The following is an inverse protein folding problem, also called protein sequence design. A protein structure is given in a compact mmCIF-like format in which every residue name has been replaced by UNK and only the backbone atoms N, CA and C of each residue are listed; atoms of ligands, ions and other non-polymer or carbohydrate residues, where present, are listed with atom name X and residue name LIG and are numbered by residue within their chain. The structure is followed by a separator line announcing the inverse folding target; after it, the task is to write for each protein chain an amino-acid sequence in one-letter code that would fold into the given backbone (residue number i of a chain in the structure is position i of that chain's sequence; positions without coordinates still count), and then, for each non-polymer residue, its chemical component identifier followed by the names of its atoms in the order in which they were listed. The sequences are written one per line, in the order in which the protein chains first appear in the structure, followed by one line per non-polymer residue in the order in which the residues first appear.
data_IF_805124924739
#
_entry.id   IF_805124924739
#
_cell.length_a   1.000
_cell.length_b   1.000
_cell.length_c   1.000
_cell.angle_alpha   90.00
_cell.angle_beta   90.00
_cell.angle_gamma   90.00
#
_symmetry.space_group_name_H-M   'P 1'
#
loop_
_entity.id
_entity.type
_entity.pdbx_description
1 polymer ?
#
# COMPACT_ATOMS: atom_id res chain seq x y z
N UNK A 1 25.12 -45.68 -28.78
CA UNK A 1 24.79 -44.30 -29.10
C UNK A 1 22.85 -44.48 -29.35
N UNK A 2 22.21 -43.60 -28.20
CA UNK A 2 20.62 -43.08 -28.37
C UNK A 2 20.26 -44.52 -27.28
N UNK A 3 19.49 -44.20 -26.49
CA UNK A 3 18.11 -43.13 -26.01
C UNK A 3 17.59 -44.39 -24.79
N UNK A 4 17.33 -43.72 -24.00
CA UNK A 4 16.72 -41.85 -23.32
C UNK A 4 16.64 -42.14 -21.92
N UNK A 5 16.98 -41.25 -21.04
CA UNK A 5 16.16 -41.18 -19.74
C UNK A 5 15.30 -39.69 -19.91
N UNK A 6 14.20 -40.53 -19.19
CA UNK A 6 12.50 -39.70 -19.14
C UNK A 6 11.97 -39.85 -17.88
N UNK A 7 12.28 -39.07 -16.76
CA UNK A 7 11.55 -38.71 -15.66
C UNK A 7 11.57 -37.11 -15.11
N UNK A 8 10.58 -36.28 -16.02
CA UNK A 8 9.83 -35.34 -15.56
C UNK A 8 9.24 -34.88 -14.31
N UNK A 9 10.13 -33.97 -13.53
CA UNK A 9 9.08 -32.80 -12.70
C UNK A 9 8.51 -33.03 -11.52
N UNK A 10 9.23 -32.84 -10.46
CA UNK A 10 8.28 -31.39 -9.96
C UNK A 10 9.27 -30.64 -8.98
N UNK A 11 9.27 -29.52 -9.07
CA UNK A 11 10.13 -28.19 -8.59
C UNK A 11 9.00 -27.33 -7.62
N UNK A 12 8.38 -28.17 -7.06
CA UNK A 12 7.76 -27.70 -5.65
C UNK A 12 8.68 -26.21 -4.87
N UNK A 13 7.74 -25.65 -5.39
CA UNK A 13 8.16 -23.90 -5.04
C UNK A 13 7.56 -23.71 -3.68
N UNK A 14 8.09 -23.94 -2.26
CA UNK A 14 7.05 -23.96 -0.92
C UNK A 14 6.59 -22.10 -1.04
N UNK A 15 5.48 -21.61 -1.31
CA UNK A 15 5.22 -20.71 -0.91
C UNK A 15 4.62 -20.90 0.26
N UNK A 16 4.75 -19.85 1.48
CA UNK A 16 4.78 -20.11 2.96
C UNK A 16 2.85 -19.69 3.24
N UNK A 17 2.70 -20.91 3.23
CA UNK A 17 0.86 -20.55 3.77
C UNK A 17 0.36 -19.53 5.08
N UNK A 18 0.22 -18.54 5.20
CA UNK A 18 0.14 -18.20 6.87
C UNK A 18 -0.95 -18.84 6.94
N UNK A 19 -0.68 -18.85 8.85
CA UNK A 19 -1.18 -19.71 9.62
C UNK A 19 -2.54 -18.46 10.24
N UNK A 20 -3.95 -18.75 10.47
CA UNK A 20 -4.28 -18.21 11.89
C UNK A 20 -4.03 -17.91 13.42
N UNK A 21 -3.79 -16.43 13.50
CA UNK A 21 -3.24 -16.26 15.09
C UNK A 21 -4.80 -16.92 16.20
N UNK A 22 -5.22 -17.10 15.87
CA UNK A 22 -6.34 -17.67 16.72
C UNK A 22 -6.07 -19.54 17.07
N UNK A 23 -6.05 -19.93 16.00
CA UNK A 23 -6.43 -21.87 15.77
C UNK A 23 -5.37 -22.33 14.82
N UNK A 24 -4.47 -21.46 14.22
CA UNK A 24 -2.81 -21.88 13.57
C UNK A 24 -3.67 -22.55 12.13
N UNK A 25 -4.87 -22.79 11.82
CA UNK A 25 -5.54 -23.68 10.59
C UNK A 25 -4.67 -21.99 9.39
N UNK A 26 -4.92 -22.71 8.41
CA UNK A 26 -4.47 -21.99 6.98
C UNK A 26 -5.14 -20.58 6.85
N UNK A 27 -4.84 -19.62 6.58
CA UNK A 27 -5.53 -18.42 6.88
C UNK A 27 -4.93 -17.52 5.22
N UNK A 28 -5.97 -16.76 4.74
CA UNK A 28 -5.74 -16.05 3.29
C UNK A 28 -6.41 -14.80 3.49
N UNK A 29 -7.08 -14.11 5.15
CA UNK A 29 -7.44 -13.31 5.38
C UNK A 29 -6.26 -12.30 6.41
N UNK A 30 -6.41 -11.64 6.06
CA UNK A 30 -5.19 -10.24 7.15
C UNK A 30 -5.79 -9.25 8.09
N UNK A 31 -5.55 -8.94 9.33
CA UNK A 31 -5.94 -8.17 9.86
C UNK A 31 -6.21 -6.70 9.03
N UNK A 32 -7.11 -5.81 8.48
CA UNK A 32 -6.81 -4.45 7.73
C UNK A 32 -6.37 -3.45 8.25
N UNK A 33 -6.33 -3.28 9.44
CA UNK A 33 -5.60 -2.10 10.01
C UNK A 33 -4.23 -2.39 10.30
N UNK A 34 -3.45 -2.95 10.94
CA UNK A 34 -1.96 -3.33 10.78
C UNK A 34 -1.13 -4.23 9.59
N UNK A 35 -2.34 -4.98 8.76
CA UNK A 35 -2.05 -6.10 7.79
C UNK A 35 -0.51 -7.35 8.48
N UNK A 36 -0.37 -7.30 9.67
CA UNK A 36 0.49 -8.72 10.37
C UNK A 36 0.21 -9.71 10.76
N UNK A 37 -1.16 -9.55 10.85
CA UNK A 37 -1.88 -10.96 11.62
C UNK A 37 -3.09 -11.37 10.57
N UNK A 38 -2.42 -12.95 10.52
CA UNK A 38 -3.69 -13.61 9.63
C UNK A 38 -4.56 -14.21 10.15
N UNK A 39 -5.69 -14.51 9.71
CA UNK A 39 -6.93 -15.50 10.17
C UNK A 39 -7.72 -15.72 9.12
N UNK A 40 -8.43 -17.60 9.35
CA UNK A 40 -9.17 -18.08 8.41
C UNK A 40 -10.23 -17.35 8.49
N UNK A 41 -11.17 -16.38 9.19
CA UNK A 41 -12.14 -16.18 8.90
C UNK A 41 -12.22 -14.58 10.03
N UNK A 42 -13.40 -14.11 9.56
CA UNK A 42 -13.86 -12.51 10.45
C UNK A 42 -13.84 -12.80 11.38
N UNK A 43 -14.46 -14.04 12.20
CA UNK A 43 -15.18 -14.55 13.35
C UNK A 43 -14.03 -14.62 13.92
N UNK A 44 -12.50 -15.21 13.96
CA UNK A 44 -11.43 -15.41 14.28
C UNK A 44 -10.46 -14.03 15.10
N UNK A 45 -10.50 -13.31 13.91
CA UNK A 45 -10.31 -12.01 13.86
C UNK A 45 -10.83 -10.87 15.10
N UNK A 46 -12.13 -11.28 15.22
CA UNK A 46 -13.30 -10.47 15.88
C UNK A 46 -12.81 -10.90 18.15
N UNK A 47 -12.77 -12.41 17.42
CA UNK A 47 -12.13 -13.13 18.83
C UNK A 47 -10.79 -12.80 19.60
N UNK A 48 -9.83 -12.66 18.48
CA UNK A 48 -8.42 -12.19 18.69
C UNK A 48 -8.46 -10.59 19.30
N UNK A 49 -8.96 -9.91 18.89
CA UNK A 49 -9.66 -8.58 18.63
C UNK A 49 -8.99 -7.88 20.06
N UNK A 50 -9.58 -8.47 20.90
CA UNK A 50 -8.95 -7.64 22.24
C UNK A 50 -7.28 -7.96 22.58
N UNK A 51 -6.86 -9.02 22.62
CA UNK A 51 -4.98 -9.32 22.45
C UNK A 51 -4.48 -8.74 21.58
N UNK A 52 -5.22 -9.45 20.00
CA UNK A 52 -4.65 -8.34 19.05
C UNK A 52 -3.96 -6.76 19.37
N UNK A 53 -5.01 -6.35 19.33
CA UNK A 53 -5.26 -4.74 19.57
C UNK A 53 -4.09 -3.98 20.22
N UNK A 54 -4.17 -4.85 21.59
CA UNK A 54 -3.22 -4.41 22.66
C UNK A 54 -1.79 -4.85 22.38
N UNK A 55 -1.27 -5.94 21.60
CA UNK A 55 -0.02 -6.19 21.41
C UNK A 55 0.29 -6.13 20.14
N UNK A 56 -0.11 -5.76 19.35
CA UNK A 56 0.28 -5.86 17.48
C UNK A 56 -0.62 -5.25 16.92
N UNK A 57 -1.10 -3.95 17.00
CA UNK A 57 -2.46 -3.43 16.20
C UNK A 57 -3.02 -2.55 17.26
N UNK A 58 -2.43 -1.60 18.22
CA UNK A 58 -2.67 -0.26 18.90
C UNK A 58 -2.39 0.88 17.80
N UNK A 59 -2.59 1.79 18.76
CA UNK A 59 -2.52 3.12 17.89
C UNK A 59 -1.19 3.65 17.52
N UNK A 60 -0.37 3.48 18.50
CA UNK A 60 1.22 3.48 18.65
C UNK A 60 1.68 3.13 17.67
N UNK A 61 1.16 1.84 17.70
CA UNK A 61 2.02 0.81 16.54
C UNK A 61 1.55 1.85 15.07
N UNK A 62 0.16 1.47 14.57
CA UNK A 62 -0.20 2.84 13.45
C UNK A 62 0.38 4.12 13.34
N UNK A 63 0.98 4.50 14.48
CA UNK A 63 1.75 5.74 13.78
C UNK A 63 3.49 5.58 13.85
N UNK A 64 3.68 4.47 14.33
CA UNK A 64 5.33 4.30 13.84
C UNK A 64 5.10 3.86 12.45
N UNK A 65 4.14 3.06 12.56
CA UNK A 65 4.36 2.49 10.85
C UNK A 65 4.06 3.80 9.98
N UNK A 66 2.90 4.47 10.07
CA UNK A 66 3.14 6.07 9.35
C UNK A 66 4.83 6.48 9.26
N UNK A 67 4.82 6.86 10.29
CA UNK A 67 6.71 7.29 10.35
C UNK A 67 7.75 6.87 9.63
N UNK A 68 7.41 5.06 9.77
CA UNK A 68 8.71 4.91 8.94
C UNK A 68 7.96 4.62 7.59
N UNK A 69 6.65 4.88 6.98
CA UNK A 69 6.41 5.01 5.85
C UNK A 69 6.93 6.31 5.27
N UNK A 70 6.92 6.90 5.64
CA UNK A 70 7.11 8.71 5.78
C UNK A 70 8.86 8.65 5.37
N UNK A 71 9.54 8.50 6.45
CA UNK A 71 10.61 8.41 6.15
C UNK A 71 10.92 7.77 5.24
N UNK A 72 11.18 6.73 4.52
CA UNK A 72 10.95 5.64 3.28
C UNK A 72 10.59 6.46 1.97
N UNK A 73 9.35 7.28 1.98
CA UNK A 73 8.90 7.88 1.38
C UNK A 73 10.06 9.27 1.10
N UNK A 74 10.25 9.81 1.93
CA UNK A 74 11.38 11.04 1.95
C UNK A 74 12.35 10.19 1.22
N UNK A 75 13.24 9.27 1.75
CA UNK A 75 14.26 8.51 1.10
C UNK A 75 14.05 8.52 -0.53
N UNK A 76 12.84 7.75 -0.73
CA UNK A 76 12.76 7.92 -2.17
C UNK A 76 12.73 9.28 -3.08
N UNK A 77 12.03 10.05 -2.56
CA UNK A 77 11.92 11.16 -2.98
C UNK A 77 13.18 12.08 -3.23
N UNK A 78 14.01 12.33 -2.17
CA UNK A 78 15.17 12.87 -2.44
C UNK A 78 16.44 12.35 -2.97
N UNK A 79 16.35 10.63 -3.12
CA UNK A 79 17.07 9.74 -3.37
C UNK A 79 17.22 10.12 -5.29
N UNK A 80 15.88 9.80 -5.47
CA UNK A 80 15.34 10.08 -7.30
C UNK A 80 14.72 11.36 -7.36
N UNK A 81 15.63 12.39 -6.64
CA UNK A 81 14.73 13.84 -6.96
C UNK A 81 13.37 13.95 -7.53
N UNK A 82 12.76 13.47 -7.36
CA UNK A 82 11.15 12.95 -7.82
C UNK A 82 10.27 14.05 -7.69
N UNK A 83 11.26 15.45 -6.53
CA UNK A 83 10.27 16.73 -6.42
C UNK A 83 10.88 18.07 -6.99
N UNK A 84 11.81 17.56 -8.18
CA UNK A 84 12.59 18.83 -8.96
C UNK A 84 11.37 18.90 -10.03
N UNK A 85 11.28 20.12 -10.33
CA UNK A 85 10.05 20.09 -11.41
C UNK A 85 9.98 19.68 -13.23
N UNK A 86 10.69 18.85 -13.25
CA UNK A 86 10.57 18.31 -14.51
C UNK A 86 9.92 16.73 -13.90
N UNK A 87 10.56 16.45 -13.08
CA UNK A 87 10.18 14.78 -12.28
C UNK A 87 8.61 15.25 -11.64
N UNK A 88 8.49 16.48 -10.69
CA UNK A 88 7.26 16.44 -10.38
C UNK A 88 5.95 16.52 -11.97
N UNK A 89 6.31 17.23 -12.76
CA UNK A 89 5.58 17.17 -13.94
C UNK A 89 5.52 15.99 -14.83
N UNK A 90 6.21 15.17 -14.75
CA UNK A 90 6.64 13.58 -15.36
C UNK A 90 5.36 12.75 -14.42
N UNK A 91 5.78 12.60 -13.05
CA UNK A 91 4.92 12.30 -12.12
C UNK A 91 3.49 12.30 -12.13
N UNK A 92 3.46 13.65 -12.33
CA UNK A 92 1.18 13.87 -12.31
C UNK A 92 1.44 13.62 -13.90
N UNK A 93 1.62 13.62 -15.04
CA UNK A 93 1.32 13.01 -16.00
C UNK A 93 0.90 11.78 -16.16
N UNK A 94 2.05 10.94 -15.47
CA UNK A 94 2.16 9.28 -15.58
C UNK A 94 0.95 8.84 -14.71
N UNK A 95 0.91 9.39 -13.38
CA UNK A 95 -1.15 9.60 -12.54
C UNK A 95 -2.13 10.08 -13.67
N UNK A 96 -2.19 10.76 -14.15
CA UNK A 96 -3.07 11.22 -15.11
C UNK A 96 -3.64 11.03 -16.44
N UNK A 97 -2.81 10.07 -17.43
CA UNK A 97 -2.49 9.45 -18.34
C UNK A 97 -4.10 8.40 -18.57
N UNK A 98 -4.38 8.20 -17.34
CA UNK A 98 -5.29 7.16 -17.97
C UNK A 98 -5.28 6.23 -17.95
N UNK A 99 -4.13 5.37 -17.67
CA UNK A 99 -3.96 4.03 -17.74
C UNK A 99 -3.46 3.45 -16.64
N UNK A 100 -3.41 2.50 -15.82
CA UNK A 100 -3.66 1.63 -14.94
C UNK A 100 -1.69 1.73 -14.05
N UNK A 101 -1.81 3.00 -13.18
CA UNK A 101 -0.51 3.57 -12.57
C UNK A 101 -0.34 1.70 -11.71
N UNK A 102 1.13 1.37 -12.05
CA UNK A 102 1.90 0.12 -11.52
C UNK A 102 3.09 0.38 -11.23
N UNK A 103 3.30 -0.33 -9.78
CA UNK A 103 4.86 -0.16 -9.64
C UNK A 103 5.52 -0.12 -10.63
N UNK A 104 5.19 -1.49 -11.35
CA UNK A 104 6.71 -1.68 -12.43
C UNK A 104 6.64 -0.46 -13.18
N UNK A 105 5.54 -0.03 -13.87
CA UNK A 105 6.22 0.93 -14.71
C UNK A 105 6.15 2.02 -14.17
N UNK A 106 6.23 2.66 -12.73
CA UNK A 106 7.09 3.98 -11.97
C UNK A 106 8.48 3.68 -12.26
N UNK A 107 8.96 2.20 -11.70
CA UNK A 107 10.21 1.49 -11.22
C UNK A 107 10.59 1.74 -12.78
N UNK A 108 10.25 1.41 -13.74
CA UNK A 108 10.90 1.48 -15.32
C UNK A 108 11.27 3.36 -15.55
N UNK A 109 10.05 3.78 -15.35
CA UNK A 109 10.29 4.97 -16.03
C UNK A 109 10.86 6.06 -14.68
N UNK A 110 11.26 5.91 -13.75
CA UNK A 110 11.90 6.71 -12.83
C UNK A 110 13.46 6.59 -12.35
N UNK A 111 13.47 4.98 -12.47
CA UNK A 111 14.61 4.21 -12.21
C UNK A 111 14.48 3.96 -10.82
N UNK A 112 13.36 3.79 -9.96
CA UNK A 112 13.29 3.18 -8.85
C UNK A 112 13.76 1.82 -8.63
N UNK A 113 13.76 1.25 -7.90
CA UNK A 113 12.89 -0.58 -7.32
C UNK A 113 11.49 -0.32 -7.40
N UNK A 114 11.09 -1.78 -7.57
CA UNK A 114 9.56 -2.21 -7.55
C UNK A 114 9.26 -2.22 -6.23
N UNK A 115 9.60 -2.44 -5.34
CA UNK A 115 9.35 -2.21 -3.72
C UNK A 115 9.81 -0.78 -3.25
N UNK A 116 10.11 0.08 -3.87
CA UNK A 116 10.69 1.44 -3.94
C UNK A 116 9.24 2.16 -3.90
N UNK A 117 8.81 2.07 -5.61
CA UNK A 117 7.97 2.55 -5.89
C UNK A 117 6.63 2.11 -5.39
N UNK A 118 6.24 0.45 -5.09
CA UNK A 118 5.35 0.54 -3.88
C UNK A 118 4.88 1.54 -3.04
N UNK A 119 6.43 1.56 -2.51
CA UNK A 119 6.49 2.57 -1.07
C UNK A 119 5.82 4.50 -1.34
N UNK A 120 6.33 4.72 -2.50
CA UNK A 120 6.05 5.81 -2.98
C UNK A 120 4.56 5.99 -3.65
N UNK A 121 4.06 4.92 -4.55
CA UNK A 121 2.76 4.95 -4.83
C UNK A 121 1.58 4.45 -3.66
N UNK A 122 2.19 3.91 -2.52
CA UNK A 122 1.40 4.18 -1.66
C UNK A 122 0.91 5.13 -0.79
N UNK A 123 2.19 5.83 -0.72
CA UNK A 123 2.32 7.22 0.25
C UNK A 123 0.98 8.21 -1.36
N UNK A 124 1.49 8.10 -2.02
CA UNK A 124 0.63 9.27 -3.06
C UNK A 124 -1.11 9.03 -2.82
N UNK A 125 -1.31 7.77 -3.10
CA UNK A 125 -2.64 7.06 -2.67
C UNK A 125 -3.05 7.22 -0.96
N UNK A 126 -2.73 7.50 -0.08
CA UNK A 126 -3.00 7.92 1.09
C UNK A 126 -2.59 9.37 1.18
N UNK A 127 -2.39 10.48 0.50
CA UNK A 127 -2.83 11.57 0.50
C UNK A 127 -3.60 12.01 -0.22
N UNK A 128 -3.93 11.36 -1.41
CA UNK A 128 -5.12 11.13 -2.36
C UNK A 128 -6.45 10.83 -1.17
N UNK A 129 -6.93 9.94 -1.05
CA UNK A 129 -7.60 9.67 0.20
C UNK A 129 -7.95 10.70 1.33
N UNK A 130 -6.82 11.10 2.09
CA UNK A 130 -7.28 11.70 2.85
C UNK A 130 -7.31 13.37 2.33
N UNK A 131 -7.24 13.50 1.28
CA UNK A 131 -7.80 14.90 0.57
C UNK A 131 -8.93 14.90 0.24
N UNK A 132 -9.52 13.42 -0.38
CA UNK A 132 -11.35 13.34 -0.62
C UNK A 132 -12.05 12.91 0.35
N UNK A 133 -11.58 12.26 1.74
CA UNK A 133 -12.44 12.42 3.32
C UNK A 133 -12.26 13.75 3.84
N UNK A 134 -11.47 14.74 3.56
CA UNK A 134 -11.49 15.70 4.12
C UNK A 134 -12.46 16.73 3.29
N UNK A 135 -12.27 16.57 1.49
CA UNK A 135 -13.42 17.20 1.10
C UNK A 135 -15.10 16.86 1.29
N UNK A 136 -15.20 15.72 1.09
CA UNK A 136 -16.07 14.75 1.49
C UNK A 136 -16.87 15.01 3.04
N UNK A 137 -15.84 15.56 3.72
CA UNK A 137 -16.56 15.61 5.18
C UNK A 137 -17.19 17.80 5.14
N UNK A 138 -16.23 18.07 4.32
CA UNK A 138 -16.61 19.69 3.83
C UNK A 138 -18.20 19.75 3.24
N UNK A 139 -18.11 19.14 2.31
CA UNK A 139 -19.47 18.59 1.53
C UNK A 139 -20.73 18.52 2.83
N UNK A 140 -20.48 17.41 3.43
CA UNK A 140 -21.43 16.62 4.19
C UNK A 140 -21.53 17.99 5.31
N UNK A 141 -20.27 18.97 5.65
CA UNK A 141 -21.03 20.16 6.61
C UNK A 141 -21.45 21.12 6.06
N UNK A 142 -21.98 21.09 4.25
CA UNK A 142 -22.89 22.32 3.80
C UNK A 142 -21.59 23.59 3.20
N UNK A 143 -20.60 23.21 3.12
CA UNK A 143 -19.05 24.23 2.84
C UNK A 143 -19.09 23.65 1.60
N UNK A 144 -20.19 24.44 0.32
CA UNK A 144 -20.02 24.37 -0.75
C UNK A 144 -18.94 25.69 -1.26
N UNK A 145 -17.42 25.40 -2.26
CA UNK A 145 -16.64 26.15 -2.11
C UNK A 145 -16.65 26.79 -3.35
N UNK A 146 -17.57 26.88 -4.32
CA UNK A 146 -18.38 27.94 -5.84
C UNK A 146 -18.82 29.56 -5.15
N UNK A 147 -18.28 30.54 -3.96
CA UNK A 147 -18.39 31.56 -3.82
C UNK A 147 -17.03 32.23 -3.11
N UNK A 148 -16.01 31.78 -3.91
CA UNK A 148 -14.98 32.54 -3.41
C UNK A 148 -14.13 32.94 -5.11
N UNK A 149 -14.91 33.55 -6.18
CA UNK A 149 -14.51 33.59 -7.46
C UNK A 149 -15.69 34.83 -7.85
N UNK A 150 -15.84 35.81 -7.53
CA UNK A 150 -17.04 36.86 -8.17
C UNK A 150 -16.91 38.61 -8.45
N UNK A 151 -15.23 38.56 -7.18
CA UNK A 151 -14.91 40.05 -6.79
C UNK A 151 -13.59 40.46 -6.56
N UNK A 152 -13.10 40.18 -8.06
CA UNK A 152 -12.19 41.20 -8.96
C UNK A 152 -12.24 41.58 -10.26
#
# INVERSE_FOLDING_TARGET
MSSTNTTTTTTTTTKPTATCALCGAPATKRCSRCKLAWYCSPEHQKQDWKRHKRTACDDAFQADQHTLHKREFDRIRLHYQLDSESKSSEIAEFITSGESVTPQGFSDKFGTTVEEAVVFLEWINVGVKFKEETLDAAKKAGFDTKQLNQNR
#
